data_IF_768717912852
#
_entry.id   IF_768717912852
#
_cell.length_a   1.000
_cell.length_b   1.000
_cell.length_c   1.000
_cell.angle_alpha   90.00
_cell.angle_beta   90.00
_cell.angle_gamma   90.00
#
_symmetry.space_group_name_H-M   'P 1'
#
loop_
_entity.id
_entity.type
_entity.pdbx_description
1 polymer ?
#
# COMPACT_ATOMS: atom_id res chain seq x y z
N UNK A 1 17.24 7.39 -16.31
CA UNK A 1 17.47 7.66 -14.63
C UNK A 1 15.91 7.65 -14.41
N UNK A 2 14.82 8.29 -14.43
CA UNK A 2 13.63 8.89 -14.25
C UNK A 2 13.08 7.96 -13.63
N UNK A 3 12.59 6.89 -14.91
CA UNK A 3 11.98 5.51 -14.14
C UNK A 3 12.28 4.92 -13.15
N UNK A 4 13.27 4.54 -12.54
CA UNK A 4 14.20 3.91 -11.42
C UNK A 4 13.69 4.68 -10.39
N UNK A 5 13.14 5.87 -9.78
CA UNK A 5 12.68 7.01 -8.83
C UNK A 5 10.94 6.53 -8.94
N UNK A 6 10.66 6.31 -9.82
CA UNK A 6 9.26 6.54 -10.22
C UNK A 6 8.57 5.26 -9.53
N UNK A 7 9.17 4.28 -10.82
CA UNK A 7 8.93 2.66 -9.82
C UNK A 7 9.28 2.43 -8.22
N UNK A 8 10.45 2.68 -8.11
CA UNK A 8 10.37 3.09 -6.21
C UNK A 8 9.57 4.04 -5.15
N UNK A 9 9.06 5.20 -5.80
CA UNK A 9 7.79 5.57 -5.40
C UNK A 9 6.80 5.23 -5.05
N UNK A 10 6.44 4.74 -6.30
CA UNK A 10 5.09 3.64 -6.65
C UNK A 10 5.06 2.62 -5.75
N UNK A 11 5.72 2.13 -5.65
CA UNK A 11 6.21 0.40 -4.55
C UNK A 11 6.41 0.81 -3.09
N UNK A 12 7.10 1.80 -2.18
CA UNK A 12 6.90 2.46 -1.05
C UNK A 12 5.86 2.77 -0.89
N UNK A 13 4.54 3.96 -1.60
CA UNK A 13 3.95 4.49 -1.90
C UNK A 13 2.77 3.42 -1.58
N UNK A 14 2.69 2.01 -2.51
CA UNK A 14 1.57 1.01 -2.39
C UNK A 14 1.74 0.36 -0.65
N UNK A 15 3.26 -0.37 -0.44
CA UNK A 15 3.25 -0.79 0.90
C UNK A 15 2.80 -0.30 1.59
N UNK A 16 3.20 0.90 2.06
CA UNK A 16 3.32 1.74 3.08
C UNK A 16 1.26 1.85 3.14
N UNK A 17 1.38 2.37 2.09
CA UNK A 17 -0.72 2.68 2.39
C UNK A 17 -0.95 1.31 2.73
N UNK A 18 -0.54 0.04 2.12
CA UNK A 18 -1.13 -1.49 2.61
C UNK A 18 -0.70 -1.41 3.76
N UNK A 19 0.12 -1.24 4.31
CA UNK A 19 0.30 -1.59 6.00
C UNK A 19 -0.06 -0.36 6.59
N UNK A 20 -0.47 0.69 6.44
CA UNK A 20 -1.62 1.73 7.14
C UNK A 20 -2.86 1.03 7.40
N UNK A 21 -3.38 0.39 6.07
CA UNK A 21 -4.48 -0.30 6.42
C UNK A 21 -4.93 -1.64 7.50
N UNK A 22 -3.91 -2.28 7.19
CA UNK A 22 -3.19 -3.52 7.84
C UNK A 22 -3.19 -3.23 9.50
N UNK A 23 -2.20 -1.90 10.02
CA UNK A 23 -2.16 -1.69 10.95
C UNK A 23 -2.84 -0.78 11.95
N UNK A 24 -3.74 -0.09 11.21
CA UNK A 24 -5.34 1.19 11.61
C UNK A 24 -5.61 0.17 12.62
N UNK A 25 -6.63 -0.74 12.40
CA UNK A 25 -7.51 -0.99 13.15
C UNK A 25 -7.04 -1.61 13.90
N UNK A 26 -5.57 -2.15 14.41
CA UNK A 26 -4.57 -2.74 15.16
C UNK A 26 -4.36 -1.71 16.42
N UNK A 27 -3.97 -0.48 16.13
CA UNK A 27 -3.16 0.57 16.96
C UNK A 27 -5.19 1.46 17.46
N UNK A 28 -6.68 0.95 16.54
CA UNK A 28 -7.56 1.62 17.17
C UNK A 28 -7.84 0.41 18.14
N UNK A 29 -7.66 -0.79 18.32
CA UNK A 29 -8.00 -1.50 19.45
C UNK A 29 -6.86 -1.61 20.60
N UNK A 30 -5.66 -1.06 20.18
CA UNK A 30 -5.11 -0.76 21.85
C UNK A 30 -4.99 0.19 22.04
N UNK A 31 -5.37 1.61 21.42
CA UNK A 31 -5.16 2.55 22.25
C UNK A 31 -6.83 3.25 22.36
N UNK A 32 -8.07 2.39 22.13
CA UNK A 32 -9.23 2.54 22.50
C UNK A 32 -9.95 4.13 21.45
N UNK A 33 -9.06 4.10 20.73
CA UNK A 33 -9.14 5.37 20.04
C UNK A 33 -9.28 5.07 18.80
N UNK A 34 -10.06 5.92 17.86
CA UNK A 34 -10.23 5.45 16.41
C UNK A 34 -8.65 6.40 15.84
N UNK A 35 -7.86 5.79 15.41
CA UNK A 35 -6.69 6.71 14.56
C UNK A 35 -7.58 6.88 13.47
N UNK A 36 -8.43 6.90 12.28
CA UNK A 36 -8.73 7.11 11.20
C UNK A 36 -9.75 7.34 11.34
N UNK A 37 -10.42 8.60 10.76
CA UNK A 37 -11.58 9.38 10.93
C UNK A 37 -11.48 10.60 9.88
N UNK A 38 -12.67 10.53 9.04
CA UNK A 38 -13.36 11.93 8.51
C UNK A 38 -14.01 13.02 9.55
N UNK A 39 -13.14 13.92 9.36
CA UNK A 39 -13.72 15.27 9.82
C UNK A 39 -14.85 16.03 8.60
N UNK A 40 -16.25 15.93 8.89
CA UNK A 40 -16.82 16.68 8.14
C UNK A 40 -17.42 17.89 8.52
N UNK A 41 -17.18 19.49 8.41
CA UNK A 41 -17.65 20.25 9.63
C UNK A 41 -16.78 20.51 10.91
N UNK A 42 -17.65 19.93 11.98
CA UNK A 42 -17.23 20.19 13.16
C UNK A 42 -17.64 18.30 13.96
N UNK A 43 -17.81 17.93 13.05
CA UNK A 43 -18.44 16.19 13.25
C UNK A 43 -17.07 15.36 12.93
N UNK A 44 -16.46 14.28 13.47
CA UNK A 44 -15.37 13.72 13.25
C UNK A 44 -16.53 11.89 13.74
N UNK A 45 -15.81 11.90 12.62
CA UNK A 45 -16.48 10.09 11.48
C UNK A 45 -15.65 9.34 11.95
N UNK A 46 -16.15 8.34 13.02
CA UNK A 46 -15.22 7.38 12.74
C UNK A 46 -15.82 5.96 12.48
N UNK A 47 -14.44 4.85 12.20
CA UNK A 47 -15.20 3.48 11.67
C UNK A 47 -15.24 2.87 12.88
N UNK A 48 -16.91 2.35 12.52
CA UNK A 48 -17.47 1.38 14.01
C UNK A 48 -16.34 0.68 13.52
N UNK A 49 -16.33 0.00 15.16
CA UNK A 49 -15.55 -1.73 15.22
C UNK A 49 -15.40 -2.48 14.77
N UNK A 50 -17.24 -3.11 14.08
CA UNK A 50 -17.55 -3.92 13.53
C UNK A 50 -16.70 -4.00 12.17
N UNK A 51 -16.33 -3.23 10.98
CA UNK A 51 -15.98 -2.72 9.91
C UNK A 51 -14.23 -2.97 10.21
N UNK A 52 -13.64 -3.27 11.17
CA UNK A 52 -11.77 -3.28 11.39
C UNK A 52 -11.35 -4.49 10.47
N UNK A 53 -12.28 -5.89 10.52
CA UNK A 53 -11.55 -6.87 10.40
C UNK A 53 -11.77 -7.23 8.39
N UNK A 54 -12.95 -5.92 8.30
CA UNK A 54 -12.84 -5.49 6.62
C UNK A 54 -11.43 -5.30 6.36
N UNK A 55 -10.97 -4.09 7.07
CA UNK A 55 -10.82 -2.93 6.22
C UNK A 55 -9.22 -3.84 6.56
N UNK A 56 -8.96 -4.50 7.85
CA UNK A 56 -7.95 -5.23 7.77
C UNK A 56 -7.87 -6.28 6.49
N UNK A 57 -8.38 -7.20 5.91
CA UNK A 57 -8.29 -8.29 4.99
C UNK A 57 -8.12 -7.16 3.60
N UNK A 58 -9.12 -5.84 3.44
CA UNK A 58 -8.63 -5.17 2.17
C UNK A 58 -7.08 -4.54 2.42
N UNK A 59 -6.41 -4.59 3.62
CA UNK A 59 -5.18 -4.04 3.75
C UNK A 59 -3.95 -5.76 3.09
N UNK A 60 -4.63 -6.27 3.45
CA UNK A 60 -3.80 -7.77 2.58
C UNK A 60 -4.29 -8.18 1.52
N UNK A 61 -5.53 -7.86 0.92
CA UNK A 61 -5.96 -7.61 -0.34
C UNK A 61 -4.88 -6.74 -1.41
N UNK A 62 -5.09 -5.64 -0.92
CA UNK A 62 -3.85 -4.54 -1.53
C UNK A 62 -2.42 -4.98 -1.41
N UNK A 63 -1.56 -5.52 0.14
CA UNK A 63 -0.49 -5.96 -0.19
C UNK A 63 -0.14 -7.00 -1.23
N UNK A 64 -1.18 -7.86 -1.45
CA UNK A 64 -1.24 -9.21 -2.55
C UNK A 64 -1.18 -8.78 -3.67
N UNK A 65 -2.13 -7.67 -4.14
CA UNK A 65 -2.21 -7.23 -5.71
C UNK A 65 -0.71 -6.19 -6.33
N UNK A 66 -0.54 -5.71 -4.79
CA UNK A 66 0.76 -5.14 -4.97
C UNK A 66 2.34 -5.75 -5.58
N UNK A 67 2.48 -6.73 -4.87
CA UNK A 67 3.49 -7.57 -4.77
C UNK A 67 2.98 -8.21 -6.47
N UNK A 68 2.09 -8.76 -7.20
CA UNK A 68 1.62 -9.18 -8.35
C UNK A 68 2.65 -7.83 -9.19
N UNK A 69 2.14 -6.56 -8.79
CA UNK A 69 2.53 -5.51 -9.51
C UNK A 69 3.81 -5.49 -9.79
N UNK A 70 4.06 -5.89 -8.64
CA UNK A 70 5.84 -5.33 -8.42
C UNK A 70 6.70 -6.94 -9.38
N UNK A 71 6.21 -8.20 -9.48
CA UNK A 71 6.74 -8.85 -9.78
C UNK A 71 6.95 -8.61 -11.49
N UNK A 72 5.67 -8.02 -12.11
CA UNK A 72 5.35 -7.42 -13.24
C UNK A 72 6.58 -6.82 -13.95
N UNK A 73 6.82 -5.51 -13.02
CA UNK A 73 7.11 -4.56 -13.18
C UNK A 73 8.67 -5.08 -13.44
N UNK A 74 9.63 -5.60 -12.32
CA UNK A 74 10.96 -6.34 -12.18
C UNK A 74 11.21 -7.35 -13.48
N UNK A 75 10.17 -8.13 -13.63
CA UNK A 75 10.32 -8.89 -15.38
C UNK A 75 10.58 -7.92 -16.35
N UNK A 76 9.69 -6.39 -16.44
CA UNK A 76 9.96 -5.75 -17.34
C UNK A 76 11.49 -5.09 -17.55
N UNK A 77 11.88 -4.69 -16.21
CA UNK A 77 12.82 -4.28 -16.16
C UNK A 77 14.03 -5.16 -16.27
N UNK A 78 14.01 -6.22 -15.90
CA UNK A 78 15.36 -7.15 -16.11
C UNK A 78 15.25 -7.52 -17.66
N UNK A 79 14.08 -7.44 -18.66
CA UNK A 79 13.89 -7.53 -19.95
C UNK A 79 14.93 -6.57 -20.62
N UNK A 80 14.64 -4.83 -19.77
CA UNK A 80 15.25 -4.32 -20.74
C UNK A 80 16.91 -3.64 -20.63
N UNK A 81 17.26 -4.69 -19.30
CA UNK A 81 18.58 -4.40 -18.91
C UNK A 81 19.22 -5.60 -19.88
N UNK A 82 18.64 -6.30 -19.98
CA UNK A 82 19.35 -6.98 -20.98
C UNK A 82 19.27 -7.08 -22.21
N UNK A 83 18.55 -6.44 -22.90
CA UNK A 83 18.37 -5.58 -24.58
C UNK A 83 19.50 -4.90 -24.64
N UNK A 84 19.72 -4.06 -23.86
CA UNK A 84 21.27 -3.20 -23.40
C UNK A 84 22.58 -3.41 -22.85
N UNK A 85 22.63 -4.93 -22.63
CA UNK A 85 23.65 -5.68 -22.31
C UNK A 85 24.30 -6.57 -23.96
N UNK A 86 23.07 -6.69 -24.49
CA UNK A 86 23.18 -7.17 -25.81
C UNK A 86 23.46 -6.53 -27.33
N UNK A 87 23.50 -5.17 -27.08
CA UNK A 87 23.81 -4.11 -27.99
C UNK A 87 24.80 -3.84 -28.10
N UNK A 88 26.20 -4.35 -27.51
CA UNK A 88 27.59 -4.24 -27.85
C UNK A 88 28.02 -5.03 -28.34
#
# INVERSE_FOLDING_TARGET
MPFGTLYFTVFVTLVSLSLSFMVSPILAAIFHQSVVGFVIGNVRYYLSTEWYPLVMIMGFLMLTVSMHLFKWIGQLHGKYAKMFLVTD
#
